data_IF_633545705743
#
_entry.id   IF_633545705743
#
_cell.length_a   1.000
_cell.length_b   1.000
_cell.length_c   1.000
_cell.angle_alpha   90.00
_cell.angle_beta   90.00
_cell.angle_gamma   90.00
#
_symmetry.space_group_name_H-M   'P 1'
#
loop_
_entity.id
_entity.type
_entity.pdbx_description
1 polymer ?
#
# COMPACT_ATOMS: atom_id res chain seq x y z
N UNK A 1 -21.57 -51.44 13.41
CA UNK A 1 -21.84 -49.96 12.87
C UNK A 1 -20.94 -48.93 13.43
N UNK A 2 -19.55 -49.27 13.10
CA UNK A 2 -19.03 -48.08 13.87
C UNK A 2 -18.46 -46.91 12.80
N UNK A 3 -18.43 -47.21 11.37
CA UNK A 3 -18.18 -46.29 10.51
C UNK A 3 -18.36 -44.85 10.69
N UNK A 4 -20.08 -44.42 10.85
CA UNK A 4 -20.05 -43.04 10.70
C UNK A 4 -19.90 -42.13 11.88
N UNK A 5 -19.61 -43.46 13.04
CA UNK A 5 -18.60 -42.13 14.44
C UNK A 5 -17.41 -42.10 14.11
N UNK A 6 -16.64 -42.55 13.71
CA UNK A 6 -15.25 -42.70 13.40
C UNK A 6 -14.99 -41.31 12.48
N UNK A 7 -15.64 -41.36 11.54
CA UNK A 7 -16.12 -40.41 10.02
C UNK A 7 -16.66 -39.05 10.99
N UNK A 8 -17.47 -39.21 11.51
CA UNK A 8 -17.75 -37.34 12.28
C UNK A 8 -16.65 -37.30 13.31
N UNK A 9 -15.92 -37.76 14.17
CA UNK A 9 -15.03 -37.67 14.92
C UNK A 9 -13.75 -37.28 13.80
N UNK A 10 -13.14 -37.72 12.76
CA UNK A 10 -12.56 -37.30 12.51
C UNK A 10 -12.39 -35.85 11.33
N UNK A 11 -13.90 -35.58 10.93
CA UNK A 11 -14.35 -34.07 10.30
C UNK A 11 -14.10 -33.17 11.77
N UNK A 12 -14.92 -33.81 12.48
CA UNK A 12 -14.67 -33.32 14.32
C UNK A 12 -13.46 -32.39 14.52
N UNK A 13 -11.93 -33.56 14.14
CA UNK A 13 -10.92 -33.12 14.93
C UNK A 13 -10.02 -32.70 13.66
N UNK A 14 -10.87 -32.50 12.14
CA UNK A 14 -9.97 -31.85 11.10
C UNK A 14 -10.17 -30.73 11.51
N UNK A 15 -11.71 -30.30 11.65
CA UNK A 15 -12.00 -28.88 11.88
C UNK A 15 -11.46 -28.31 12.98
N UNK A 16 -11.42 -28.94 14.71
CA UNK A 16 -10.54 -28.61 15.50
C UNK A 16 -8.98 -28.63 14.72
N UNK A 17 -8.47 -29.14 14.18
CA UNK A 17 -7.11 -29.12 13.88
C UNK A 17 -6.94 -27.68 13.28
N UNK A 18 -7.96 -27.85 12.36
CA UNK A 18 -8.13 -26.42 11.32
C UNK A 18 -8.04 -25.07 11.97
N UNK A 19 -9.17 -25.34 13.43
CA UNK A 19 -8.95 -24.13 14.31
C UNK A 19 -7.65 -23.92 15.06
N UNK A 20 -7.14 -25.07 15.63
CA UNK A 20 -6.08 -25.23 16.23
C UNK A 20 -4.40 -24.68 15.18
N UNK A 21 -4.72 -25.16 13.86
CA UNK A 21 -3.46 -24.86 12.97
C UNK A 21 -3.66 -23.13 12.83
N UNK A 22 -4.96 -22.57 13.18
CA UNK A 22 -4.92 -21.01 13.30
C UNK A 22 -4.28 -20.56 14.38
N UNK A 23 -3.55 -21.24 15.42
CA UNK A 23 -3.51 -20.89 16.58
C UNK A 23 -1.50 -21.24 16.62
N UNK A 24 -0.66 -21.44 15.91
CA UNK A 24 0.36 -21.49 15.77
C UNK A 24 0.95 -19.54 15.53
N UNK A 25 0.87 -19.00 16.56
CA UNK A 25 1.02 -17.75 16.58
C UNK A 25 0.80 -16.65 17.68
N UNK A 26 0.50 -17.59 18.84
CA UNK A 26 0.34 -17.08 20.69
C UNK A 26 1.66 -16.51 21.10
N UNK A 27 2.92 -16.97 20.57
CA UNK A 27 4.29 -17.40 20.82
C UNK A 27 5.21 -16.09 19.88
N UNK A 28 4.52 -15.62 18.66
CA UNK A 28 4.93 -14.46 18.35
C UNK A 28 5.14 -13.19 19.32
N UNK A 29 5.79 -12.06 18.62
CA UNK A 29 6.10 -10.64 19.50
C UNK A 29 4.87 -10.14 19.26
N UNK A 30 3.52 -10.53 19.29
CA UNK A 30 2.26 -10.20 19.90
C UNK A 30 1.99 -9.51 20.96
N UNK A 31 2.57 -7.97 21.23
CA UNK A 31 2.09 -7.53 22.65
C UNK A 31 0.44 -7.53 22.17
N UNK A 32 -0.03 -7.53 23.52
CA UNK A 32 -1.33 -6.89 23.72
C UNK A 32 -1.58 -5.63 23.36
N UNK A 33 -0.70 -4.73 22.93
CA UNK A 33 -0.21 -3.36 23.19
C UNK A 33 -0.58 -2.75 21.32
N UNK A 34 -0.28 -4.30 20.45
CA UNK A 34 -0.88 -3.62 18.63
C UNK A 34 0.29 -3.18 18.32
N UNK A 35 1.86 -3.31 18.45
CA UNK A 35 2.73 -3.09 18.38
C UNK A 35 3.12 -1.54 18.63
N UNK A 36 4.42 -1.26 17.70
CA UNK A 36 4.49 0.22 17.41
C UNK A 36 3.79 1.57 16.55
N UNK A 37 3.61 2.13 17.90
CA UNK A 37 2.25 3.35 17.45
C UNK A 37 2.86 4.30 16.58
N UNK A 38 2.43 5.24 16.31
CA UNK A 38 2.55 6.37 15.56
C UNK A 38 2.27 7.46 16.54
N UNK A 39 2.34 8.86 16.71
CA UNK A 39 2.00 9.96 17.16
C UNK A 39 0.77 9.97 17.15
N UNK A 40 -0.45 10.41 18.05
CA UNK A 40 -1.88 10.27 17.66
C UNK A 40 -1.96 11.20 16.50
N UNK A 41 -1.56 12.66 16.13
CA UNK A 41 -1.60 13.37 15.28
C UNK A 41 -1.13 13.00 13.89
N UNK A 42 -0.04 12.27 13.93
CA UNK A 42 0.75 11.49 12.50
C UNK A 42 -0.73 10.51 11.89
N UNK A 43 -0.99 9.76 13.13
CA UNK A 43 -2.42 8.55 12.44
C UNK A 43 -3.01 9.59 12.04
N UNK A 44 -3.56 10.60 12.78
CA UNK A 44 -4.78 11.69 12.27
C UNK A 44 -4.62 11.64 10.88
N UNK A 45 -3.72 12.05 10.70
CA UNK A 45 -3.06 12.83 8.97
C UNK A 45 -3.07 11.16 8.29
N UNK A 46 -2.43 10.20 8.59
CA UNK A 46 -2.66 9.52 7.51
C UNK A 46 -3.94 8.98 7.10
N UNK A 47 -4.54 8.55 8.07
CA UNK A 47 -6.13 8.55 8.18
C UNK A 47 -6.45 9.79 7.32
N UNK A 48 -6.38 10.66 7.58
CA UNK A 48 -7.26 11.68 7.07
C UNK A 48 -6.65 11.75 5.26
N UNK A 49 -5.46 11.71 5.21
CA UNK A 49 -4.62 11.73 3.98
C UNK A 49 -4.85 10.22 2.89
N UNK A 50 -4.55 9.54 3.76
CA UNK A 50 -4.66 8.34 2.75
C UNK A 50 -3.20 7.90 2.59
N UNK A 51 -2.27 8.49 3.06
CA UNK A 51 -0.80 8.64 2.18
C UNK A 51 -0.77 7.40 3.23
N UNK A 52 1.21 7.29 3.25
CA UNK A 52 1.62 5.61 3.25
C UNK A 52 2.79 5.89 4.31
N UNK A 53 3.03 5.15 5.49
CA UNK A 53 4.00 5.39 5.99
C UNK A 53 5.20 3.71 5.46
N UNK A 54 6.24 4.23 5.66
CA UNK A 54 7.48 3.38 5.67
C UNK A 54 8.56 3.26 6.47
N UNK A 55 8.06 1.90 6.94
CA UNK A 55 8.86 1.29 7.58
C UNK A 55 10.49 0.53 7.56
N UNK A 56 11.49 1.14 7.70
CA UNK A 56 12.49 0.87 7.04
C UNK A 56 13.41 -0.34 8.03
N UNK A 57 13.49 -1.63 7.90
CA UNK A 57 14.15 -2.78 8.36
C UNK A 57 15.43 -2.22 9.68
N UNK A 58 14.98 -2.74 11.01
CA UNK A 58 16.20 -2.77 11.99
C UNK A 58 17.14 -3.79 11.65
N UNK A 59 16.33 -4.82 11.44
CA UNK A 59 18.11 -6.04 11.16
C UNK A 59 18.09 -6.37 9.82
N UNK A 60 19.11 -6.94 9.21
CA UNK A 60 19.39 -7.33 8.00
C UNK A 60 17.88 -8.72 7.10
N UNK A 61 17.82 -9.77 8.31
CA UNK A 61 16.67 -10.07 7.85
C UNK A 61 14.92 -9.74 8.13
N UNK A 62 14.95 -8.58 8.63
CA UNK A 62 13.53 -7.77 8.06
C UNK A 62 13.26 -7.21 6.86
N UNK A 63 11.96 -7.56 6.44
CA UNK A 63 11.98 -6.32 4.49
C UNK A 63 11.69 -5.16 5.24
N UNK A 64 12.06 -4.06 4.49
CA UNK A 64 10.65 -2.94 4.69
C UNK A 64 9.68 -3.06 4.22
N UNK A 65 8.90 -2.23 4.86
CA UNK A 65 7.22 -2.16 4.75
C UNK A 65 7.12 -1.14 4.89
N UNK A 66 5.36 -1.13 3.83
CA UNK A 66 4.86 -0.09 3.66
C UNK A 66 2.98 -0.18 3.80
N UNK A 67 2.85 0.86 4.09
CA UNK A 67 1.20 0.53 4.42
C UNK A 67 0.50 1.84 4.34
N UNK A 68 -0.49 1.98 3.65
CA UNK A 68 -1.36 3.37 3.66
C UNK A 68 -2.66 3.17 4.66
N UNK A 69 -2.56 4.77 4.73
CA UNK A 69 -3.26 5.45 5.96
C UNK A 69 -3.22 4.77 7.91
N UNK A 70 -1.74 3.46 7.42
CA UNK A 70 -1.80 3.56 8.71
C UNK A 70 -0.69 2.89 8.87
N UNK A 71 -0.05 2.69 10.19
CA UNK A 71 1.05 1.25 10.46
C UNK A 71 1.25 0.43 9.86
N UNK A 72 2.44 -0.11 9.28
CA UNK A 72 1.95 -1.58 9.02
C UNK A 72 1.88 -2.44 10.38
N UNK A 73 0.85 -3.48 10.17
CA UNK A 73 0.24 -4.56 10.78
C UNK A 73 0.94 -5.87 10.33
N UNK A 74 0.68 -6.80 11.38
CA UNK A 74 1.15 -7.88 11.44
C UNK A 74 -0.31 -8.99 10.50
N UNK A 75 0.36 -9.70 9.74
CA UNK A 75 -0.61 -10.30 8.38
C UNK A 75 -0.58 -9.35 7.27
N UNK A 76 0.16 -7.84 7.03
CA UNK A 76 0.47 -6.98 6.12
C UNK A 76 1.08 -8.17 4.88
N UNK A 77 1.64 -8.38 5.56
CA UNK A 77 2.78 -9.28 4.79
C UNK A 77 2.34 -10.94 4.05
N UNK A 78 1.44 -11.35 4.64
CA UNK A 78 0.91 -12.64 4.87
C UNK A 78 0.28 -13.32 2.92
N UNK A 79 0.30 -11.61 2.28
CA UNK A 79 0.21 -11.98 1.17
C UNK A 79 1.06 -11.87 0.00
N UNK A 80 1.41 -13.36 -0.52
CA UNK A 80 2.91 -13.10 -1.71
C UNK A 80 2.62 -11.79 -2.18
N UNK A 81 3.64 -11.28 -2.30
CA UNK A 81 3.89 -9.68 -2.74
C UNK A 81 3.72 -9.44 -4.37
N UNK A 82 2.61 -9.28 -4.64
CA UNK A 82 2.48 -8.53 -6.41
C UNK A 82 3.54 -7.93 -6.84
N UNK A 83 4.55 -7.71 -7.24
CA UNK A 83 5.43 -6.41 -7.62
C UNK A 83 5.73 -5.24 -6.94
N UNK A 84 5.28 -4.92 -5.41
CA UNK A 84 5.32 -3.87 -4.45
C UNK A 84 5.95 -4.61 -3.82
N UNK A 85 6.34 -5.75 -3.41
CA UNK A 85 7.95 -5.83 -2.93
C UNK A 85 9.21 -5.21 -3.02
N UNK A 86 9.30 -5.40 -4.83
CA UNK A 86 10.14 -4.82 -5.42
C UNK A 86 10.64 -3.15 -4.76
N UNK A 87 9.55 -2.57 -5.61
CA UNK A 87 9.46 -0.89 -5.47
C UNK A 87 9.97 -0.75 -4.04
N UNK A 88 9.02 -1.34 -2.91
CA UNK A 88 9.14 -0.99 -1.38
C UNK A 88 10.70 -0.97 -0.96
N UNK A 89 11.11 -2.89 -1.19
CA UNK A 89 12.82 -2.27 -0.93
C UNK A 89 13.60 -2.10 -2.27
N UNK A 90 13.66 -1.38 -2.91
CA UNK A 90 13.86 -0.52 -4.08
C UNK A 90 14.43 0.83 -3.39
N UNK A 91 13.66 1.54 -2.87
CA UNK A 91 13.30 3.07 -2.58
C UNK A 91 13.83 2.30 -0.69
N UNK A 92 14.13 1.18 -0.09
CA UNK A 92 14.71 1.58 1.32
C UNK A 92 16.65 1.38 1.22
N UNK A 93 16.64 0.62 0.01
CA UNK A 93 18.17 0.45 -0.52
C UNK A 93 18.36 1.70 -0.85
N UNK A 94 17.83 2.36 -1.43
CA UNK A 94 18.00 3.66 -2.47
C UNK A 94 18.23 4.62 -1.08
N UNK A 95 17.28 4.96 0.34
CA UNK A 95 17.47 5.65 1.39
C UNK A 95 19.11 5.11 2.06
N UNK A 96 19.15 4.03 2.39
CA UNK A 96 20.50 3.35 3.00
C UNK A 96 21.56 4.31 2.08
N UNK A 97 21.49 3.91 1.02
CA UNK A 97 22.90 4.86 0.05
C UNK A 97 22.66 6.34 -0.09
N UNK A 98 23.75 6.85 0.30
CA UNK A 98 23.45 8.54 0.98
C UNK A 98 23.61 9.08 -1.07
N UNK A 99 24.37 9.02 -1.77
CA UNK A 99 24.48 8.76 -2.91
C UNK A 99 22.79 9.03 -3.68
N UNK A 100 22.19 8.52 -3.14
CA UNK A 100 20.45 7.66 -3.68
C UNK A 100 19.32 8.64 -2.58
N UNK A 101 19.74 8.80 -1.58
CA UNK A 101 18.99 9.63 -0.61
C UNK A 101 18.19 10.33 -1.16
N UNK A 102 18.19 11.26 -1.98
CA UNK A 102 16.96 12.19 -2.65
C UNK A 102 16.65 11.76 -3.65
N UNK A 103 16.81 10.89 -4.41
CA UNK A 103 16.05 10.03 -5.27
C UNK A 103 15.06 9.26 -4.63
N UNK A 104 15.41 8.47 -3.81
CA UNK A 104 14.43 7.21 -2.86
C UNK A 104 13.56 8.47 -2.00
N UNK A 105 13.71 9.52 -1.54
CA UNK A 105 13.08 10.18 -1.30
C UNK A 105 11.88 11.13 -2.01
N UNK A 106 12.35 11.41 -3.27
CA UNK A 106 11.74 11.98 -4.45
C UNK A 106 10.55 10.66 -4.90
N UNK A 107 11.18 9.63 -4.79
CA UNK A 107 10.31 7.84 -5.22
C UNK A 107 9.15 7.73 -4.28
N UNK A 108 9.76 7.43 -2.89
CA UNK A 108 8.86 6.96 -1.64
C UNK A 108 7.88 8.36 -1.42
N UNK A 109 8.11 9.71 -1.92
CA UNK A 109 6.92 10.94 -1.80
C UNK A 109 6.37 10.68 -3.11
N UNK A 110 6.62 9.78 -4.19
CA UNK A 110 5.51 10.09 -5.81
C UNK A 110 5.06 8.69 -4.99
N UNK A 111 5.20 7.25 -4.76
CA UNK A 111 4.37 6.60 -4.19
C UNK A 111 3.57 6.38 -2.94
N UNK A 112 3.48 7.71 -2.51
CA UNK A 112 2.24 8.12 -1.51
C UNK A 112 2.99 8.43 0.05
N UNK A 113 3.90 7.79 -0.17
CA UNK A 113 4.77 8.19 1.35
C UNK A 113 4.84 9.36 1.83
N UNK A 114 4.01 9.63 2.88
CA UNK A 114 4.03 10.64 3.73
C UNK A 114 5.44 10.96 4.52
N UNK A 115 5.75 9.42 5.97
CA UNK A 115 6.33 9.21 7.02
C UNK A 115 7.45 8.17 6.61
N UNK A 116 8.98 8.43 6.87
CA UNK A 116 9.54 7.23 6.94
C UNK A 116 9.86 7.18 8.86
N UNK A 117 9.71 5.73 8.94
CA UNK A 117 10.36 4.87 10.32
C UNK A 117 11.63 4.42 10.27
N UNK A 118 12.69 5.21 10.80
CA UNK A 118 13.86 5.03 10.41
C UNK A 118 14.17 4.11 11.67
N UNK A 119 14.74 2.83 11.63
CA UNK A 119 15.49 1.91 12.66
C UNK A 119 16.05 2.70 13.96
N UNK A 120 17.26 3.54 13.41
CA UNK A 120 17.85 4.38 14.93
C UNK A 120 17.85 5.76 14.15
N UNK A 121 18.50 6.52 15.56
CA UNK A 121 18.80 7.79 15.38
C UNK A 121 20.12 8.00 14.31
N UNK A 122 21.17 6.79 14.45
CA UNK A 122 22.28 7.49 13.33
C UNK A 122 21.66 7.09 11.64
N UNK A 123 20.90 6.61 11.41
CA UNK A 123 20.00 5.96 10.14
C UNK A 123 19.25 7.45 9.87
N UNK A 124 18.38 7.73 11.00
CA UNK A 124 17.80 9.09 10.84
C UNK A 124 19.04 10.43 10.29
N UNK A 125 19.94 10.17 11.40
CA UNK A 125 20.80 11.90 10.82
C UNK A 125 21.31 11.94 9.43
N UNK A 126 21.95 10.23 8.75
CA UNK A 126 22.40 10.13 7.45
C UNK A 126 21.53 10.29 6.72
N UNK A 127 20.53 9.84 6.48
CA UNK A 127 19.02 10.39 5.72
C UNK A 127 18.51 11.62 5.77
N UNK A 128 18.48 12.30 6.90
CA UNK A 128 18.61 14.01 6.50
C UNK A 128 19.58 14.58 6.18
N UNK A 129 20.30 14.17 6.61
CA UNK A 129 21.94 15.40 5.97
C UNK A 129 22.18 14.68 4.85
N UNK A 130 21.97 13.99 3.85
CA UNK A 130 21.36 13.25 2.88
C UNK A 130 20.14 14.12 1.86
N UNK A 131 19.49 13.83 2.26
CA UNK A 131 18.08 14.48 2.03
C UNK A 131 18.04 15.98 1.89
N UNK A 132 18.99 16.68 2.92
CA UNK A 132 18.66 18.00 3.00
C UNK A 132 17.02 18.52 3.46
N UNK A 133 16.65 19.61 2.74
CA UNK A 133 15.31 19.90 2.94
C UNK A 133 13.92 18.89 2.82
N UNK A 134 14.38 18.08 1.74
CA UNK A 134 13.17 16.84 1.49
C UNK A 134 12.68 15.99 2.53
N UNK A 135 13.17 16.35 3.72
CA UNK A 135 12.41 15.91 4.80
C UNK A 135 12.33 16.65 6.09
N UNK A 136 11.93 16.73 6.29
CA UNK A 136 11.89 17.45 8.29
C UNK A 136 11.50 16.10 9.17
N UNK A 137 11.57 16.24 10.61
CA UNK A 137 11.46 15.92 11.84
C UNK A 137 10.56 15.81 12.40
N UNK A 138 9.43 14.56 12.50
CA UNK A 138 8.43 13.98 13.02
C UNK A 138 8.57 13.59 14.73
N UNK A 139 7.40 13.66 15.25
CA UNK A 139 7.20 13.18 16.54
C UNK A 139 7.68 11.39 16.15
N UNK A 140 8.69 10.91 17.19
CA UNK A 140 9.10 9.51 17.08
C UNK A 140 7.96 8.58 17.60
N UNK A 141 8.05 7.28 17.20
CA UNK A 141 6.98 6.06 17.65
C UNK A 141 7.01 6.11 18.94
N UNK A 142 6.04 4.91 19.16
CA UNK A 142 5.95 4.89 20.73
C UNK A 142 6.83 4.05 21.79
N UNK A 143 7.86 3.41 20.39
CA UNK A 143 9.03 2.34 21.06
C UNK A 143 10.57 3.67 20.64
N UNK A 144 9.93 4.30 20.47
CA UNK A 144 11.27 5.65 20.41
C UNK A 144 12.10 5.67 19.16
N UNK A 145 11.47 4.84 18.29
CA UNK A 145 11.76 4.86 16.65
C UNK A 145 12.18 6.03 15.91
N UNK A 146 13.12 6.86 14.99
CA UNK A 146 12.63 8.13 14.83
C UNK A 146 11.83 7.86 13.66
N UNK A 147 11.14 9.68 13.16
CA UNK A 147 10.58 9.84 12.37
C UNK A 147 10.58 10.73 11.48
N UNK A 148 10.79 11.08 10.02
CA UNK A 148 11.13 11.57 9.17
C UNK A 148 9.84 11.74 8.21
N UNK A 149 9.28 13.19 8.30
CA UNK A 149 8.53 13.64 7.36
C UNK A 149 8.95 13.63 5.81
N UNK A 150 8.32 13.38 4.89
CA UNK A 150 8.71 13.74 3.25
C UNK A 150 7.86 15.05 2.95
N UNK A 151 8.86 15.75 2.05
CA UNK A 151 7.93 17.40 1.78
C UNK A 151 7.92 17.48 0.65
N UNK A 152 8.90 16.50 -0.37
CA UNK A 152 8.40 16.43 -1.85
C UNK A 152 6.94 16.81 -2.56
N UNK A 153 6.35 17.11 -3.07
CA UNK A 153 4.75 17.41 -3.33
C UNK A 153 3.94 16.41 -3.79
N UNK A 154 3.82 15.85 -3.27
CA UNK A 154 2.78 14.53 -3.77
C UNK A 154 1.34 14.23 -3.07
N UNK A 155 0.77 13.85 -3.35
CA UNK A 155 -0.24 12.76 -3.04
C UNK A 155 -1.17 11.64 -3.37
N UNK A 156 -1.50 11.43 -3.12
CA UNK A 156 -2.22 9.75 -3.18
C UNK A 156 -2.46 10.09 -4.28
N UNK A 157 -2.96 10.81 -5.51
CA UNK A 157 -3.23 10.69 -6.52
C UNK A 157 -2.71 12.38 -7.31
N UNK A 158 -2.05 12.65 -8.29
CA UNK A 158 -1.20 13.42 -8.51
C UNK A 158 -1.68 13.84 -10.49
N UNK A 159 -1.74 14.97 -10.70
CA UNK A 159 -2.06 15.81 -11.97
C UNK A 159 -0.37 15.62 -12.59
N UNK A 160 0.01 15.46 -13.39
CA UNK A 160 1.29 15.63 -14.13
C UNK A 160 0.65 16.97 -15.58
N UNK A 161 1.95 17.80 -15.48
CA UNK A 161 2.16 18.33 -16.98
C UNK A 161 2.67 17.67 -17.74
N UNK A 162 2.23 17.76 -19.48
CA UNK A 162 3.11 17.35 -19.95
C UNK A 162 4.72 17.11 -20.26
N UNK A 163 5.25 17.75 -19.40
CA UNK A 163 7.01 17.80 -19.18
C UNK A 163 7.16 16.96 -18.42
N UNK A 164 6.82 16.79 -17.26
CA UNK A 164 6.60 15.80 -16.38
C UNK A 164 6.17 14.43 -16.27
N UNK A 165 5.14 14.32 -17.53
CA UNK A 165 4.06 13.25 -17.76
C UNK A 165 5.11 12.22 -18.25
N UNK A 166 5.83 13.41 -19.62
CA UNK A 166 6.61 12.23 -20.58
C UNK A 166 7.90 11.75 -19.86
N UNK A 167 8.97 12.63 -18.84
CA UNK A 167 9.81 11.80 -17.76
C UNK A 167 9.43 10.72 -16.79
N UNK A 168 8.18 10.85 -16.40
CA UNK A 168 7.19 10.11 -16.04
C UNK A 168 7.25 8.55 -16.73
N UNK A 169 6.76 9.08 -18.08
CA UNK A 169 6.65 7.85 -18.74
C UNK A 169 7.72 6.44 -19.04
N UNK A 170 9.30 7.93 -19.93
CA UNK A 170 10.54 7.35 -19.88
C UNK A 170 10.87 6.75 -18.34
N UNK A 171 10.48 6.87 -17.37
CA UNK A 171 11.11 5.96 -16.26
C UNK A 171 12.52 6.73 -15.90
N UNK A 172 12.11 7.96 -15.94
CA UNK A 172 13.18 9.23 -15.12
C UNK A 172 12.62 9.64 -13.68
N UNK A 173 13.24 9.42 -12.84
CA UNK A 173 12.97 9.51 -11.29
C UNK A 173 11.96 10.65 -11.02
N UNK A 174 10.94 10.70 -10.08
CA UNK A 174 10.13 12.22 -9.78
C UNK A 174 11.30 12.86 -9.28
N UNK A 175 11.26 14.42 -9.46
CA UNK A 175 11.88 15.50 -9.38
C UNK A 175 12.55 15.70 -7.46
N UNK A 176 13.97 16.20 -8.02
CA UNK A 176 13.81 16.48 -5.97
C UNK A 176 14.29 17.57 -5.51
N UNK A 177 13.19 18.31 -6.24
CA UNK A 177 13.66 19.62 -5.82
C UNK A 177 12.12 19.87 -5.24
N UNK A 178 11.82 20.97 -4.04
CA UNK A 178 10.14 21.20 -3.31
C UNK A 178 9.53 22.24 -4.04
N UNK A 179 8.26 21.59 -4.06
CA UNK A 179 7.53 22.90 -5.42
C UNK A 179 8.06 22.86 -6.68
N UNK A 180 8.55 21.44 -7.03
CA UNK A 180 8.41 21.08 -8.66
C UNK A 180 7.56 21.61 -9.32
N UNK A 181 7.74 22.06 -10.52
CA UNK A 181 6.54 22.83 -11.46
C UNK A 181 5.90 22.01 -12.19
N UNK A 182 4.63 21.94 -12.34
CA UNK A 182 3.62 20.94 -13.18
C UNK A 182 3.37 19.52 -12.29
N UNK A 183 3.48 19.79 -11.22
CA UNK A 183 2.91 18.60 -9.90
C UNK A 183 1.79 19.19 -9.58
N UNK A 184 0.49 18.34 -9.63
CA UNK A 184 -0.52 19.12 -8.44
C UNK A 184 -1.43 17.89 -8.07
N UNK A 185 -1.22 17.99 -6.92
CA UNK A 185 -2.18 16.64 -5.88
C UNK A 185 -3.47 16.85 -6.31
N UNK A 186 -4.54 15.85 -6.33
CA UNK A 186 -5.86 15.73 -6.77
C UNK A 186 -6.24 14.58 -5.11
N UNK A 187 -7.17 15.67 -4.75
CA UNK A 187 -7.89 15.08 -3.02
C UNK A 187 -9.04 13.55 -4.15
N UNK A 188 -8.11 12.90 -3.90
CA UNK A 188 -8.62 11.04 -4.00
C UNK A 188 -7.84 9.95 -4.13
N UNK A 189 -8.43 8.76 -4.10
CA UNK A 189 -7.51 7.51 -3.11
C UNK A 189 -7.64 6.28 -3.71
N UNK A 190 -6.66 5.57 -3.97
CA UNK A 190 -6.79 4.14 -4.79
C UNK A 190 -7.68 3.56 -3.19
N UNK A 191 -8.52 2.03 -3.81
CA UNK A 191 -8.53 1.41 -5.20
C UNK A 191 -9.86 2.21 -6.43
N UNK A 192 -10.21 2.72 -5.78
CA UNK A 192 -11.41 3.71 -6.68
C UNK A 192 -10.77 5.36 -6.66
N UNK A 193 -10.71 5.78 -7.93
CA UNK A 193 -10.44 7.30 -8.35
C UNK A 193 -11.55 7.74 -8.90
N UNK A 194 -12.16 8.56 -8.83
CA UNK A 194 -12.99 9.32 -9.43
C UNK A 194 -13.08 10.67 -9.39
N UNK A 195 -12.19 11.69 -10.47
CA UNK A 195 -11.51 12.86 -10.48
C UNK A 195 -12.43 13.44 -11.99
N UNK A 196 -12.61 15.14 -11.78
CA UNK A 196 -12.97 15.65 -12.68
C UNK A 196 -11.46 16.59 -12.82
N UNK A 197 -11.39 16.64 -13.83
CA UNK A 197 -9.66 16.90 -14.45
C UNK A 197 -10.89 18.62 -15.37
N UNK A 198 -10.04 19.73 -15.46
CA UNK A 198 -10.67 20.81 -16.23
C UNK A 198 -9.65 20.84 -17.58
N UNK A 199 -9.59 21.57 -18.35
CA UNK A 199 -8.99 21.88 -19.62
C UNK A 199 -7.47 22.01 -19.01
N UNK A 200 -6.85 21.85 -20.04
CA UNK A 200 -5.26 22.51 -19.96
C UNK A 200 -4.40 21.87 -21.20
N UNK A 201 -3.04 21.70 -20.79
CA UNK A 201 -2.25 21.18 -22.30
C UNK A 201 -2.61 19.55 -22.51
N UNK A 202 -2.52 19.38 -23.79
CA UNK A 202 -2.14 17.77 -23.98
C UNK A 202 -1.60 17.06 -23.67
N UNK A 203 -1.45 15.90 -23.88
CA UNK A 203 -0.32 15.05 -22.81
C UNK A 203 -0.20 14.66 -21.00
N UNK A 204 -1.18 15.34 -20.64
CA UNK A 204 -1.09 15.24 -18.92
C UNK A 204 -1.28 14.09 -18.51
N UNK A 205 -0.92 13.94 -17.54
CA UNK A 205 -0.59 12.36 -16.95
C UNK A 205 -1.24 12.40 -15.45
N UNK A 206 -2.02 11.50 -15.34
CA UNK A 206 -2.94 11.47 -13.90
C UNK A 206 -2.64 9.90 -13.29
N UNK A 207 -1.30 10.25 -12.11
CA UNK A 207 -0.64 9.62 -11.54
C UNK A 207 -1.36 8.76 -9.89
N UNK A 208 -1.13 7.62 -9.74
CA UNK A 208 -1.81 6.90 -8.85
C UNK A 208 -0.69 6.32 -7.90
N UNK A 209 -1.05 6.83 -6.56
CA UNK A 209 0.32 6.08 -5.83
C UNK A 209 -0.12 4.56 -5.47
N UNK A 210 -0.31 3.88 -6.60
CA UNK A 210 -0.47 2.54 -6.39
C UNK A 210 0.53 1.98 -7.54
N UNK A 211 0.65 0.59 -7.09
CA UNK A 211 1.55 -0.27 -8.56
C UNK A 211 1.00 -0.34 -9.41
N UNK A 212 1.81 -0.22 -10.45
CA UNK A 212 1.02 -1.10 -12.09
C UNK A 212 0.65 -2.37 -11.89
N UNK A 213 0.10 -2.83 -11.75
CA UNK A 213 -0.44 -4.37 -11.90
C UNK A 213 -1.60 -4.70 -12.69
N UNK A 214 -1.41 -5.86 -13.23
CA UNK A 214 -2.46 -6.58 -14.83
C UNK A 214 -3.83 -6.33 -13.67
N UNK A 215 -4.79 -5.16 -14.47
CA UNK A 215 -6.16 -5.44 -13.63
C UNK A 215 -6.54 -4.28 -13.56
N UNK A 216 -5.75 -2.85 -13.70
CA UNK A 216 -5.88 -1.78 -13.60
C UNK A 216 -6.95 -1.04 -14.78
N UNK A 217 -8.40 -0.64 -14.46
CA UNK A 217 -9.06 0.11 -15.84
C UNK A 217 -8.77 1.32 -15.39
N UNK A 218 -8.64 2.26 -16.26
CA UNK A 218 -9.13 3.17 -16.64
C UNK A 218 -10.11 3.89 -17.71
N UNK A 219 -10.73 5.06 -17.70
CA UNK A 219 -11.97 5.32 -18.21
C UNK A 219 -11.92 7.30 -18.31
N UNK A 220 -11.67 7.71 -19.68
CA UNK A 220 -12.24 9.25 -19.43
C UNK A 220 -13.05 9.33 -20.16
N UNK A 221 -14.30 10.15 -19.63
CA UNK A 221 -15.82 10.32 -20.06
C UNK A 221 -16.35 9.06 -20.71
N UNK A 222 -15.79 7.84 -19.76
CA UNK A 222 -16.57 6.19 -20.00
C UNK A 222 -15.90 5.97 -20.93
N UNK A 223 -15.14 6.59 -21.75
CA UNK A 223 -14.27 5.54 -22.92
C UNK A 223 -13.21 5.09 -21.94
N UNK A 224 -12.61 3.58 -22.14
CA UNK A 224 -11.54 3.41 -22.14
C UNK A 224 -10.16 4.00 -22.78
N UNK A 225 -9.03 3.91 -21.49
CA UNK A 225 -8.38 4.60 -22.04
C UNK A 225 -6.66 3.07 -21.59
N UNK A 226 -5.47 3.52 -22.08
CA UNK A 226 -4.79 2.55 -21.61
C UNK A 226 -3.53 2.92 -20.11
N UNK A 227 -3.73 2.34 -19.32
CA UNK A 227 -3.18 2.37 -18.33
C UNK A 227 -1.53 2.34 -18.55
N UNK A 228 -1.01 3.37 -17.84
CA UNK A 228 0.69 3.15 -18.24
C UNK A 228 1.48 3.14 -17.26
N UNK A 229 2.53 2.84 -17.39
CA UNK A 229 3.85 2.74 -16.06
C UNK A 229 4.30 4.26 -15.71
N UNK A 230 3.95 4.98 -14.14
CA UNK A 230 4.36 6.19 -13.84
C UNK A 230 5.39 5.83 -13.31
N UNK A 231 6.96 6.43 -13.88
CA UNK A 231 8.25 6.58 -12.72
C UNK A 231 8.83 5.04 -12.40
N UNK A 232 8.19 4.23 -13.38
CA UNK A 232 8.59 2.91 -13.16
C UNK A 232 7.97 1.77 -12.78
N UNK A 233 7.00 1.99 -11.62
CA UNK A 233 5.99 1.39 -11.03
C UNK A 233 4.65 1.77 -10.62
N UNK A 234 4.60 2.57 -10.80
CA UNK A 234 3.11 3.49 -10.12
C UNK A 234 2.55 3.20 -11.42
N UNK A 235 0.61 3.78 -11.07
CA UNK A 235 0.03 3.53 -12.37
C UNK A 235 -0.14 4.92 -12.82
N UNK A 236 -0.65 5.03 -13.80
CA UNK A 236 0.00 6.35 -14.63
C UNK A 236 -1.59 6.18 -15.89
N UNK A 237 -2.58 7.01 -15.84
CA UNK A 237 -3.53 7.38 -16.94
C UNK A 237 -3.70 8.91 -17.71
N UNK A 238 -3.35 8.85 -19.01
CA UNK A 238 -2.98 9.93 -20.38
C UNK A 238 -4.26 10.47 -19.92
N UNK A 239 -4.33 11.70 -20.14
CA UNK A 239 -5.12 12.90 -19.82
C UNK A 239 -5.52 13.84 -21.09
N UNK A 240 -6.35 13.86 -21.90
CA UNK A 240 -6.66 15.26 -22.74
C UNK A 240 -6.25 16.16 -22.55
N UNK A 241 -6.64 17.12 -23.21
CA UNK A 241 -6.83 18.50 -23.72
C UNK A 241 -7.92 19.05 -22.51
N UNK A 242 -9.27 18.22 -23.32
CA UNK A 242 -10.17 19.20 -22.64
C UNK A 242 -10.46 18.38 -21.16
N UNK A 243 -11.64 19.03 -20.54
CA UNK A 243 -11.98 18.60 -19.45
C UNK A 243 -12.73 17.17 -19.73
N UNK A 244 -12.81 16.20 -18.50
CA UNK A 244 -13.21 15.06 -18.45
C UNK A 244 -13.23 14.37 -16.99
N UNK A 245 -14.27 13.67 -16.91
CA UNK A 245 -14.06 12.92 -15.75
C UNK A 245 -13.19 11.55 -15.77
N UNK A 246 -12.42 11.23 -15.33
CA UNK A 246 -11.28 10.09 -15.14
C UNK A 246 -11.67 9.28 -13.54
N UNK A 247 -12.12 8.22 -14.31
CA UNK A 247 -12.05 7.03 -13.46
C UNK A 247 -11.08 5.67 -13.54
N UNK A 248 -10.38 5.51 -12.40
CA UNK A 248 -10.04 4.54 -12.21
C UNK A 248 -10.38 3.66 -11.36
N UNK A 249 -9.69 2.15 -11.58
CA UNK A 249 -10.56 1.32 -10.36
C UNK A 249 -9.50 0.16 -10.70
N UNK A 250 -9.39 -0.93 -9.91
CA UNK A 250 -8.37 -2.14 -9.67
C UNK A 250 -10.00 -3.26 -9.37
N UNK A 251 -10.47 -3.77 -10.18
CA UNK A 251 -11.77 -4.78 -10.29
C UNK A 251 -11.56 -6.06 -9.15
N UNK A 252 -12.24 -5.63 -7.69
CA UNK A 252 -11.86 -6.61 -7.05
C UNK A 252 -13.18 -7.30 -6.53
N UNK A 253 -13.98 -7.23 -7.56
CA UNK A 253 -15.45 -8.15 -7.92
C UNK A 253 -15.26 -9.87 -7.57
N UNK A 254 -14.42 -9.78 -8.42
CA UNK A 254 -14.32 -11.34 -8.63
C UNK A 254 -13.78 -11.84 -7.36
N UNK A 255 -12.99 -11.40 -6.66
CA UNK A 255 -12.70 -11.92 -5.29
C UNK A 255 -13.57 -11.68 -4.40
N UNK A 256 -13.80 -11.05 -4.63
CA UNK A 256 -15.40 -10.89 -3.30
C UNK A 256 -16.66 -12.02 -3.48
N UNK A 257 -16.75 -12.32 -4.90
CA UNK A 257 -17.57 -13.37 -5.26
C UNK A 257 -17.04 -14.77 -4.74
N UNK A 258 -15.60 -15.13 -5.01
CA UNK A 258 -15.08 -16.10 -4.42
C UNK A 258 -14.82 -16.04 -3.01
N UNK A 259 -14.66 -15.05 -1.93
CA UNK A 259 -15.10 -15.41 -0.71
C UNK A 259 -15.91 -15.69 -0.61
N UNK A 260 -16.91 -15.21 -0.73
CA UNK A 260 -18.97 -15.48 -0.27
C UNK A 260 -18.66 -16.61 -0.73
N UNK A 261 -18.25 -17.66 -2.05
CA UNK A 261 -18.52 -19.10 -2.61
C UNK A 261 -18.05 -19.32 -1.06
N UNK A 262 -16.67 -19.42 -0.75
CA UNK A 262 -15.66 -20.05 0.50
C UNK A 262 -16.49 -20.25 1.50
N UNK A 263 -16.96 -18.58 1.82
CA UNK A 263 -17.43 -18.65 3.12
C UNK A 263 -18.76 -19.59 3.47
N UNK A 264 -19.99 -19.62 2.10
CA UNK A 264 -21.04 -20.94 1.97
C UNK A 264 -20.81 -21.94 2.23
N UNK A 265 -19.66 -22.35 1.49
CA UNK A 265 -19.01 -23.78 1.83
C UNK A 265 -18.61 -23.88 2.91
N UNK A 266 -17.93 -23.52 3.77
CA UNK A 266 -17.36 -23.27 5.03
C UNK A 266 -18.65 -23.58 6.14
N UNK A 267 -19.64 -22.82 5.83
CA UNK A 267 -21.26 -22.85 6.25
C UNK A 267 -22.21 -23.74 5.91
N UNK A 268 -22.04 -24.41 4.68
CA UNK A 268 -22.84 -25.66 4.87
C UNK A 268 -21.90 -27.14 5.03
N UNK A 269 -20.64 -27.03 5.16
CA UNK A 269 -19.42 -27.76 5.92
C UNK A 269 -20.26 -27.91 7.40
N UNK A 270 -20.67 -26.64 7.93
CA UNK A 270 -20.62 -26.61 9.23
C UNK A 270 -22.31 -27.10 9.98
N UNK A 271 -22.95 -26.70 8.79
CA UNK A 271 -24.42 -27.20 9.11
C UNK A 271 -25.21 -28.69 8.88
N UNK A 272 -24.12 -29.35 7.75
CA UNK A 272 -24.33 -30.78 7.67
C UNK A 272 -23.79 -31.32 8.42
N UNK A 273 -22.72 -30.93 9.30
CA UNK A 273 -21.57 -31.43 10.26
C UNK A 273 -22.48 -31.92 11.97
N UNK A 274 -23.29 -31.03 11.60
CA UNK A 274 -24.57 -31.27 13.20
C UNK A 274 -25.08 -32.72 12.81
N UNK A 275 -24.83 -33.74 13.63
CA UNK A 275 -25.44 -35.25 13.66
C UNK A 275 -26.88 -34.62 14.24
N UNK A 276 -27.81 -35.49 13.40
CA UNK A 276 -29.55 -35.25 13.63
C UNK A 276 -29.74 -36.60 14.45
N UNK A 277 -29.67 -36.20 16.14
CA UNK A 277 -30.49 -36.86 16.70
C UNK A 277 -31.85 -37.02 16.50
N UNK A 278 -31.75 -38.38 16.21
CA UNK A 278 -33.26 -39.08 15.62
C UNK A 278 -33.62 -38.91 17.45
N UNK A 279 -35.25 -38.69 17.53
CA UNK A 279 -35.40 -38.99 18.34
C UNK A 279 -36.38 -40.34 18.00
N UNK A 280 -36.30 -41.01 19.40
CA UNK A 280 -36.75 -43.01 19.89
C UNK A 280 -38.17 -42.40 20.97
#
# INVERSE_FOLDING_TARGET
AVGPRIAALAGALGVAVMAVGALPGRAGPLDDGGGPGLATTLQRELAATGRAVLVLPGEPTEPARMAAGRMPAFGDDDLAPVNTGNSVARIAVGLAAPERVRTAVADAAAAGVLFVVTPDAPTRAAISEAAGNLVADAPSTTDGRPVLRLQPAAGQVTLLSPEQARRAITGSPPPTELGAPGIVPVDARPPAVAVRVSDGPSGRLLVIAAEEEPGWLATVDGRQVPVVRAWGHLVGVPIGARAGEVRVEQPTALRSVLLLVQAAMVLFVLLTAIPSRRPR
#
